data_IF_999664562105
#
_entry.id   IF_999664562105
#
_cell.length_a   1.000
_cell.length_b   1.000
_cell.length_c   1.000
_cell.angle_alpha   90.00
_cell.angle_beta   90.00
_cell.angle_gamma   90.00
#
_symmetry.space_group_name_H-M   'P 1'
#
loop_
_entity.id
_entity.type
_entity.pdbx_description
1 polymer ?
#
# COMPACT_ATOMS: atom_id res chain seq x y z
N UNK A 1 -6.82 21.33 23.03
CA UNK A 1 -5.63 20.20 22.93
C UNK A 1 -4.66 20.49 21.95
N UNK A 2 -3.48 20.67 22.76
CA UNK A 2 -2.43 20.84 21.99
C UNK A 2 -1.88 19.58 22.07
N UNK A 3 -2.34 19.18 20.14
CA UNK A 3 -1.31 17.91 19.55
C UNK A 3 0.13 18.29 20.04
N UNK A 4 0.49 17.84 21.51
CA UNK A 4 1.62 17.59 21.82
C UNK A 4 2.15 16.70 21.04
N UNK A 5 2.84 17.16 19.88
CA UNK A 5 3.87 16.68 19.70
C UNK A 5 3.83 15.60 20.25
N UNK A 6 2.84 14.52 19.80
CA UNK A 6 3.36 13.02 19.58
C UNK A 6 4.83 13.76 18.89
N UNK A 7 6.02 13.48 19.72
CA UNK A 7 7.05 13.73 18.98
C UNK A 7 6.99 12.03 18.36
N UNK A 8 6.55 12.10 17.57
CA UNK A 8 6.77 11.52 16.54
C UNK A 8 8.11 11.20 15.60
N UNK A 9 9.30 11.08 16.77
CA UNK A 9 10.57 10.71 15.96
C UNK A 9 10.19 10.03 14.38
N UNK A 10 9.52 10.69 13.60
CA UNK A 10 8.87 10.03 12.69
C UNK A 10 7.58 10.24 12.30
N UNK A 11 7.29 9.38 11.06
CA UNK A 11 5.78 9.46 10.49
C UNK A 11 4.97 8.12 11.26
N UNK A 12 3.55 8.88 11.42
CA UNK A 12 2.45 7.88 12.07
C UNK A 12 2.18 6.72 9.89
N UNK A 13 2.66 5.81 10.59
CA UNK A 13 2.55 4.77 9.66
C UNK A 13 0.60 3.96 9.99
N UNK A 14 -0.06 3.94 8.52
CA UNK A 14 -1.13 2.97 9.15
C UNK A 14 -1.43 2.55 7.87
N UNK A 15 -1.65 1.31 8.15
CA UNK A 15 -2.20 0.17 7.36
C UNK A 15 -3.44 -0.29 7.02
N UNK A 16 -4.03 -0.23 5.36
CA UNK A 16 -5.18 -0.25 5.01
C UNK A 16 -5.63 -1.57 4.19
N UNK A 17 -5.71 -2.70 5.13
CA UNK A 17 -6.04 -3.52 4.43
C UNK A 17 -8.02 -4.28 4.06
N UNK A 18 -8.25 -4.91 2.97
CA UNK A 18 -9.22 -5.50 2.71
C UNK A 18 -9.19 -6.23 1.56
N UNK A 19 -10.27 -7.24 1.35
CA UNK A 19 -10.37 -7.30 0.34
C UNK A 19 -10.17 -6.94 -0.83
N UNK A 20 -9.94 -7.15 -2.16
CA UNK A 20 -10.26 -6.58 -3.24
C UNK A 20 -11.54 -5.79 -3.65
N UNK A 21 -11.62 -5.00 -4.15
CA UNK A 21 -13.16 -3.94 -4.60
C UNK A 21 -14.02 -3.83 -3.30
N UNK A 22 -13.29 -3.96 -1.36
CA UNK A 22 -13.63 -3.74 -0.87
C UNK A 22 -14.16 -2.08 -0.36
N UNK A 23 -13.19 -1.08 -1.11
CA UNK A 23 -13.38 0.11 -0.90
C UNK A 23 -12.43 0.72 -0.21
N UNK A 24 -11.09 -0.21 -0.04
CA UNK A 24 -9.89 0.22 0.60
C UNK A 24 -9.44 1.65 0.24
N UNK A 25 -9.20 1.36 -1.33
CA UNK A 25 -8.96 2.26 -2.26
C UNK A 25 -9.86 3.82 -2.26
N UNK A 26 -11.11 3.62 -2.44
CA UNK A 26 -11.90 4.95 -1.76
C UNK A 26 -11.47 5.35 -0.81
N UNK A 27 -11.15 5.06 0.71
CA UNK A 27 -11.59 5.27 1.82
C UNK A 27 -9.62 6.11 1.71
N UNK A 28 -8.95 5.55 1.47
CA UNK A 28 -7.46 6.15 1.26
C UNK A 28 -7.13 7.61 0.65
N UNK A 29 -7.93 7.44 -0.69
CA UNK A 29 -8.47 8.70 -1.55
C UNK A 29 -9.12 9.88 -0.82
N UNK A 30 -10.38 9.48 -0.02
CA UNK A 30 -10.98 10.16 1.04
C UNK A 30 -10.28 10.91 1.99
N UNK A 31 -9.28 9.84 3.01
CA UNK A 31 -8.55 10.31 3.73
C UNK A 31 -6.97 11.35 3.12
N UNK A 32 -6.51 10.83 2.12
CA UNK A 32 -5.29 11.74 1.26
C UNK A 32 -6.25 13.41 0.94
N UNK A 33 -7.50 13.44 0.55
CA UNK A 33 -8.03 14.45 0.05
C UNK A 33 -8.86 15.43 1.22
N UNK A 34 -8.74 14.72 2.59
CA UNK A 34 -9.33 15.58 3.52
C UNK A 34 -8.39 16.25 4.16
N UNK A 35 -7.02 15.23 4.40
CA UNK A 35 -6.43 15.82 5.17
C UNK A 35 -5.13 16.78 3.73
N UNK A 36 -4.90 16.61 2.94
CA UNK A 36 -4.01 17.27 1.61
C UNK A 36 -2.95 16.70 1.64
N UNK A 37 -2.44 16.28 0.67
CA UNK A 37 -1.23 15.99 -0.28
C UNK A 37 0.10 16.42 0.66
N UNK A 38 0.09 17.53 0.91
CA UNK A 38 1.31 17.72 1.81
C UNK A 38 1.63 16.81 3.16
N UNK A 39 0.42 16.19 4.06
CA UNK A 39 0.53 16.00 4.97
C UNK A 39 0.37 14.31 4.92
N UNK A 40 0.55 13.49 3.94
CA UNK A 40 -0.11 12.19 3.61
C UNK A 40 0.82 11.52 2.56
N UNK A 41 1.47 10.41 2.60
CA UNK A 41 2.34 9.51 1.46
C UNK A 41 1.78 8.45 1.55
N UNK A 42 1.31 8.20 0.36
CA UNK A 42 0.77 6.42 0.49
C UNK A 42 1.48 5.62 -0.41
N UNK A 43 1.60 4.42 0.06
CA UNK A 43 2.06 3.27 -0.24
C UNK A 43 1.65 2.02 -1.05
N UNK A 44 1.70 1.95 -2.10
CA UNK A 44 0.47 1.12 -2.84
C UNK A 44 1.09 -0.34 -2.80
N UNK A 45 0.84 -1.38 -1.99
CA UNK A 45 0.88 -2.84 -2.14
C UNK A 45 1.48 -3.50 -3.67
N UNK A 46 0.32 -2.73 -4.28
CA UNK A 46 0.16 -3.37 -6.17
C UNK A 46 1.57 -3.11 -6.71
N UNK A 47 2.30 -1.86 -6.46
CA UNK A 47 3.68 -1.21 -6.49
C UNK A 47 4.94 -2.48 -6.66
N UNK A 48 4.35 -3.59 -5.40
CA UNK A 48 5.34 -3.99 -4.89
C UNK A 48 5.45 -5.62 -5.47
N UNK A 49 4.75 -5.90 -6.30
CA UNK A 49 4.88 -7.05 -7.46
C UNK A 49 6.17 -7.81 -7.60
N UNK A 50 6.42 -8.65 -7.59
CA UNK A 50 8.19 -9.17 -7.95
C UNK A 50 7.92 -9.21 -9.42
N UNK A 51 9.31 -8.95 -10.47
CA UNK A 51 9.08 -8.90 -11.43
C UNK A 51 9.51 -10.54 -12.05
N UNK A 52 9.32 -11.13 -13.26
CA UNK A 52 9.64 -11.86 -13.64
C UNK A 52 8.93 -13.15 -12.66
N UNK A 53 7.69 -12.91 -12.13
CA UNK A 53 7.01 -14.36 -11.52
C UNK A 53 6.65 -15.68 -12.80
N UNK A 54 7.09 -15.03 -13.80
CA UNK A 54 6.55 -16.39 -14.68
C UNK A 54 4.94 -15.93 -15.47
N UNK A 55 4.88 -16.99 -15.93
CA UNK A 55 3.48 -17.15 -17.14
C UNK A 55 2.15 -16.55 -16.26
N UNK A 56 1.69 -14.99 -16.36
CA UNK A 56 0.61 -14.76 -15.80
C UNK A 56 -0.57 -15.41 -15.72
N UNK A 57 -0.77 -16.39 -16.42
CA UNK A 57 -2.03 -17.33 -16.53
C UNK A 57 -1.75 -18.42 -15.29
N UNK A 58 -0.67 -18.59 -14.59
CA UNK A 58 -0.42 -19.18 -13.77
C UNK A 58 0.11 -18.94 -12.30
N UNK A 59 0.39 -17.45 -12.18
CA UNK A 59 0.57 -16.82 -11.56
C UNK A 59 -0.72 -15.96 -10.55
N UNK A 60 -0.53 -16.77 -9.02
CA UNK A 60 -1.49 -16.10 -8.00
C UNK A 60 -1.00 -14.89 -7.55
N UNK A 61 -1.28 -13.68 -8.16
CA UNK A 61 -1.27 -12.27 -8.07
C UNK A 61 -1.71 -12.34 -6.51
N UNK A 62 -2.81 -12.41 -5.84
CA UNK A 62 -3.06 -13.18 -4.18
C UNK A 62 -2.22 -13.57 -3.19
N UNK A 63 -1.13 -14.23 -3.75
CA UNK A 63 -0.24 -14.89 -3.09
C UNK A 63 0.59 -14.18 -2.14
N UNK A 64 0.82 -14.56 -0.72
CA UNK A 64 2.19 -13.25 -0.45
C UNK A 64 3.34 -13.60 -1.14
N UNK A 65 3.86 -14.14 -1.87
CA UNK A 65 5.37 -14.71 -2.37
C UNK A 65 5.33 -13.81 -3.52
N UNK A 66 4.08 -13.45 -4.30
CA UNK A 66 3.98 -12.68 -5.35
C UNK A 66 4.80 -10.88 -4.89
N UNK A 67 4.84 -11.03 -3.80
CA UNK A 67 5.01 -9.51 -3.27
C UNK A 67 6.54 -9.28 -2.71
N UNK A 68 6.66 -8.26 -3.33
CA UNK A 68 8.02 -8.10 -2.51
C UNK A 68 8.17 -7.11 -1.09
N UNK A 69 7.78 -7.35 0.00
CA UNK A 69 7.57 -7.04 1.03
C UNK A 69 8.49 -6.80 1.93
N UNK A 70 10.18 -7.38 1.55
CA UNK A 70 11.11 -7.15 1.93
C UNK A 70 11.39 -5.73 1.49
N UNK A 71 11.28 -5.07 0.39
CA UNK A 71 11.49 -4.40 0.05
C UNK A 71 10.49 -2.98 -0.13
N UNK A 72 9.43 -3.55 0.00
CA UNK A 72 8.39 -2.73 0.42
C UNK A 72 8.20 -2.30 2.47
N UNK A 73 8.59 -3.22 3.17
CA UNK A 73 9.09 -3.19 4.36
C UNK A 73 10.36 -1.98 4.58
N UNK A 74 11.95 -2.36 3.65
CA UNK A 74 12.50 -1.27 3.81
C UNK A 74 12.30 0.44 3.21
N UNK A 75 11.53 0.44 2.73
CA UNK A 75 10.73 1.58 2.05
C UNK A 75 9.79 2.37 3.30
N UNK A 76 8.92 1.43 4.10
CA UNK A 76 8.08 1.86 4.54
C UNK A 76 9.19 2.35 6.07
N UNK A 77 10.03 1.70 6.32
CA UNK A 77 11.01 1.67 7.21
C UNK A 77 11.64 3.76 7.45
N UNK A 78 12.08 3.76 5.81
CA UNK A 78 12.83 4.99 5.57
C UNK A 78 12.09 6.08 5.55
N UNK A 79 10.83 5.85 5.07
CA UNK A 79 9.61 7.01 5.08
C UNK A 79 9.65 7.27 6.27
N UNK A 80 9.46 6.46 7.31
CA UNK A 80 9.09 6.71 9.07
C UNK A 80 10.48 7.45 9.09
N UNK A 81 11.73 7.14 8.82
CA UNK A 81 12.36 8.01 9.37
C UNK A 81 12.93 9.05 8.86
N UNK A 82 12.09 9.88 7.90
CA UNK A 82 12.41 10.89 7.50
C UNK A 82 13.28 10.61 5.91
N UNK A 83 13.01 9.93 5.46
CA UNK A 83 14.10 9.44 4.27
C UNK A 83 12.99 9.64 3.38
N UNK A 84 13.52 9.82 1.70
CA UNK A 84 12.52 9.48 0.56
C UNK A 84 13.10 8.23 0.02
N UNK A 85 11.91 7.95 -1.08
CA UNK A 85 12.16 6.24 -1.36
C UNK A 85 12.43 6.30 -2.53
N UNK A 86 12.61 5.84 -3.72
CA UNK A 86 12.56 5.08 -5.10
C UNK A 86 11.50 4.29 -5.28
N UNK A 87 9.78 4.02 -5.12
CA UNK A 87 8.83 2.90 -5.28
C UNK A 87 9.14 2.21 -6.35
N UNK A 88 8.90 0.94 -6.72
CA UNK A 88 9.10 0.18 -8.29
C UNK A 88 7.54 0.65 -8.90
N UNK A 89 7.67 1.06 -10.17
CA UNK A 89 6.45 0.93 -10.81
C UNK A 89 5.97 -0.68 -11.76
N UNK A 90 5.17 -0.90 -11.11
CA UNK A 90 4.90 -2.40 -11.88
C UNK A 90 3.29 -2.05 -13.08
N UNK A 91 3.83 -2.13 -14.32
CA UNK A 91 3.17 -2.58 -15.35
C UNK A 91 2.45 -4.01 -15.53
N UNK A 92 1.18 -3.90 -15.38
CA UNK A 92 0.36 -5.02 -15.28
C UNK A 92 -0.32 -5.38 -17.00
N UNK A 93 -0.18 -4.49 -17.75
CA UNK A 93 -0.16 -4.91 -18.91
C UNK A 93 1.07 -6.03 -19.43
N UNK A 94 2.61 -6.03 -18.79
CA UNK A 94 3.50 -6.86 -19.61
C UNK A 94 3.69 -7.22 -18.05
N UNK A 95 3.50 -7.48 -16.86
CA UNK A 95 3.47 -8.41 -15.82
C UNK A 95 5.31 -8.08 -15.56
N UNK A 96 5.55 -6.94 -15.31
CA UNK A 96 6.59 -6.85 -15.08
C UNK A 96 6.96 -5.35 -14.30
N UNK A 97 8.13 -5.09 -13.45
CA UNK A 97 8.23 -3.77 -13.46
C UNK A 97 9.31 -3.22 -14.48
N UNK A 98 8.76 -1.80 -14.71
CA UNK A 98 9.35 -1.14 -15.47
C UNK A 98 10.78 -0.74 -15.14
N UNK A 99 11.68 0.07 -16.04
CA UNK A 99 12.79 0.80 -15.29
C UNK A 99 12.84 2.03 -14.16
N UNK A 100 11.81 2.86 -14.59
CA UNK A 100 11.50 4.09 -14.12
C UNK A 100 11.04 3.70 -12.76
N UNK A 101 11.00 4.69 -11.73
CA UNK A 101 10.44 4.91 -10.54
C UNK A 101 10.04 5.94 -9.79
N UNK A 102 9.08 5.82 -8.43
CA UNK A 102 8.32 7.22 -8.58
C UNK A 102 8.67 7.36 -7.10
N UNK A 103 9.27 8.48 -7.00
CA UNK A 103 9.54 9.12 -5.59
C UNK A 103 8.84 9.68 -4.39
N UNK A 104 8.83 8.80 -3.21
CA UNK A 104 8.25 9.26 -2.65
C UNK A 104 8.82 9.83 -1.50
N UNK A 105 8.09 10.86 -0.74
CA UNK A 105 8.62 12.17 0.24
C UNK A 105 8.01 11.56 1.50
N UNK A 106 8.49 11.47 2.42
CA UNK A 106 7.88 11.66 4.27
C UNK A 106 7.35 12.43 4.49
N UNK A 107 6.41 12.65 4.76
CA UNK A 107 5.47 13.45 5.45
C UNK A 107 4.88 12.94 6.87
N UNK A 108 3.89 13.79 7.04
CA UNK A 108 3.62 13.33 8.62
C UNK A 108 2.48 11.57 8.92
N UNK A 109 1.65 11.52 7.81
CA UNK A 109 1.28 10.69 7.46
C UNK A 109 1.51 9.59 6.10
N UNK A 110 2.13 8.28 6.65
CA UNK A 110 2.04 7.56 5.75
C UNK A 110 0.94 6.33 5.56
N UNK A 111 0.49 6.63 4.68
CA UNK A 111 -0.96 5.42 4.43
C UNK A 111 -0.22 4.15 4.06
N UNK A 112 -0.21 3.04 4.25
CA UNK A 112 -0.20 1.73 3.65
C UNK A 112 -1.70 0.85 2.85
N UNK A 113 -1.62 1.32 1.74
CA UNK A 113 -2.45 0.16 1.20
C UNK A 113 -2.41 -1.16 0.61
N UNK A 114 -3.24 -2.11 0.74
CA UNK A 114 -3.34 -3.51 0.33
C UNK A 114 -4.19 -4.58 0.77
N UNK A 115 -4.05 -5.66 0.30
CA UNK A 115 -4.84 -6.92 0.33
C UNK A 115 -4.05 -7.79 1.76
N UNK A 116 -2.82 -7.48 1.46
CA UNK A 116 -1.97 -8.48 2.61
C UNK A 116 -1.19 -7.57 3.41
N UNK A 117 -1.41 -6.25 2.93
CA UNK A 117 -0.19 -5.10 4.24
C UNK A 117 -0.68 -5.38 5.50
N UNK A 118 -1.62 -6.27 5.57
CA UNK A 118 -1.36 -6.72 7.74
C UNK A 118 -0.91 -7.94 7.70
N UNK A 119 -1.05 -8.62 6.97
CA UNK A 119 -0.01 -10.13 6.86
C UNK A 119 1.30 -10.11 6.85
N UNK A 120 1.94 -8.90 6.21
CA UNK A 120 3.03 -9.54 6.16
C UNK A 120 3.95 -9.01 7.35
N UNK A 121 4.89 -9.65 7.91
CA UNK A 121 5.56 -9.42 9.17
C UNK A 121 6.36 -7.92 9.10
N UNK A 122 7.02 -7.95 8.28
CA UNK A 122 7.78 -7.12 7.82
C UNK A 122 6.97 -5.46 7.54
N UNK A 123 5.96 -5.50 7.40
CA UNK A 123 4.89 -3.97 7.29
C UNK A 123 4.39 -4.10 8.44
N UNK A 124 4.18 -4.52 9.02
CA UNK A 124 3.79 -4.95 10.36
C UNK A 124 4.83 -4.12 11.85
N UNK A 125 5.66 -4.54 11.13
CA UNK A 125 6.83 -4.08 11.82
C UNK A 125 6.93 -2.87 12.15
N UNK A 126 6.36 -1.92 10.95
CA UNK A 126 6.88 -0.48 11.01
C UNK A 126 5.26 0.29 10.89
N UNK A 127 4.12 -0.27 11.33
CA UNK A 127 2.96 0.22 11.94
C UNK A 127 2.66 0.03 12.99
N UNK A 128 1.79 1.69 12.72
CA UNK A 128 1.78 1.97 14.16
C UNK A 128 -0.13 1.64 14.42
N UNK A 129 -0.73 1.56 13.13
CA UNK A 129 -2.52 1.14 12.88
C UNK A 129 -2.69 0.63 12.08
N UNK A 130 -3.78 -0.61 12.40
CA UNK A 130 -4.00 -1.33 11.04
C UNK A 130 -5.42 -0.80 10.84
N UNK A 131 -5.67 -1.22 10.12
CA UNK A 131 -7.95 -0.34 9.41
C UNK A 131 -7.87 -1.74 8.77
N UNK A 132 -8.97 -2.25 8.42
CA UNK A 132 -9.23 -3.55 8.09
C UNK A 132 -10.98 -3.12 7.21
N UNK A 133 -10.59 -3.10 6.48
CA UNK A 133 -12.18 -2.45 5.25
C UNK A 133 -13.15 -4.14 4.98
N UNK A 134 -13.57 -4.08 5.82
CA UNK A 134 -15.03 -5.00 5.90
C UNK A 134 -15.80 -5.05 4.29
N UNK A 135 -16.05 -5.54 3.47
CA UNK A 135 -17.14 -5.62 2.57
C UNK A 135 -18.17 -6.97 2.07
N UNK A 136 -19.05 -7.22 2.42
CA UNK A 136 -19.58 -8.46 1.80
C UNK A 136 -18.46 -9.10 0.46
N UNK A 137 -18.55 -10.43 0.36
CA UNK A 137 -17.95 -10.98 -0.65
C UNK A 137 -18.91 -11.11 -1.98
N UNK A 138 -20.20 -10.99 -2.01
CA UNK A 138 -20.86 -10.76 -3.11
C UNK A 138 -20.83 -9.37 -3.63
N UNK A 139 -20.72 -8.02 -3.16
CA UNK A 139 -20.86 -6.95 -3.35
C UNK A 139 -18.96 -6.62 -3.75
N UNK A 140 -18.20 -7.21 -3.60
CA UNK A 140 -16.98 -7.13 -4.07
C UNK A 140 -16.57 -7.81 -5.40
N UNK A 141 -17.39 -9.47 -5.20
CA UNK A 141 -17.63 -9.65 -6.68
C UNK A 141 -17.92 -8.59 -7.71
N UNK A 142 -19.42 -8.69 -7.63
CA UNK A 142 -19.77 -7.62 -8.57
C UNK A 142 -18.93 -6.16 -8.80
N UNK A 143 -18.25 -5.59 -7.84
CA UNK A 143 -17.25 -4.28 -8.32
C UNK A 143 -16.05 -4.78 -9.00
N UNK A 144 -15.86 -6.50 -8.73
CA UNK A 144 -14.56 -6.32 -9.44
C UNK A 144 -15.30 -6.80 -11.17
N UNK A 145 -16.42 -7.37 -10.88
CA UNK A 145 -16.62 -7.67 -12.06
C UNK A 145 -16.59 -6.39 -13.22
N UNK A 146 -17.47 -5.73 -12.45
CA UNK A 146 -17.77 -4.09 -13.34
C UNK A 146 -16.41 -3.49 -13.98
N UNK A 147 -15.11 -3.34 -12.88
CA UNK A 147 -13.76 -2.65 -12.88
C UNK A 147 -12.87 -3.49 -14.49
N UNK A 148 -13.36 -5.01 -14.21
CA UNK A 148 -12.29 -5.97 -14.99
C UNK A 148 -13.20 -6.04 -16.21
N UNK A 149 -14.43 -5.57 -16.89
CA UNK A 149 -15.28 -5.04 -18.07
C UNK A 149 -13.87 -4.64 -19.53
#
# INVERSE_FOLDING_TARGET
>A
MTLRSINLAGAVVIAVAGGSCSGKTTLVEKVRTTIGDEHCTVVYQDDYYRPNLGDPVLVNFDHPDALDFILMGEHIGALKQGHSIETPIYDFSTHTRISETKTLTPKALVIIEGILVLHAPAIRAWTDYGVFVGCEEGVRYARRSQRDI
#
